data_IF_239744311522
#
_entry.id   IF_239744311522
#
_cell.length_a   1.000
_cell.length_b   1.000
_cell.length_c   1.000
_cell.angle_alpha   90.00
_cell.angle_beta   90.00
_cell.angle_gamma   90.00
#
_symmetry.space_group_name_H-M   'P 1'
#
loop_
_entity.id
_entity.type
_entity.pdbx_description
1 polymer ?
#
# COMPACT_ATOMS: atom_id res chain seq x y z
N UNK A 1 -23.55 0.78 -11.62
CA UNK A 1 -23.11 0.49 -10.34
C UNK A 1 -21.97 1.05 -10.02
N UNK A 2 -21.68 1.77 -8.96
CA UNK A 2 -20.50 2.32 -8.33
C UNK A 2 -19.82 1.01 -7.37
N UNK A 3 -18.63 0.49 -8.01
CA UNK A 3 -17.97 -0.61 -7.60
C UNK A 3 -18.08 -0.35 -6.42
N UNK A 4 -18.00 -1.36 -5.24
CA UNK A 4 -17.94 -1.53 -3.99
C UNK A 4 -18.93 -0.46 -2.79
N UNK A 5 -20.03 0.21 -3.60
CA UNK A 5 -21.23 0.89 -3.18
C UNK A 5 -22.64 -0.10 -2.74
N UNK A 6 -23.13 -0.34 -1.48
CA UNK A 6 -24.51 -0.98 -1.55
C UNK A 6 -25.71 0.15 -1.93
N UNK A 7 -26.21 0.52 -2.15
CA UNK A 7 -27.27 2.18 -1.77
C UNK A 7 -28.45 1.50 -0.69
N UNK A 8 -28.79 0.20 -0.41
CA UNK A 8 -29.53 -0.47 0.76
C UNK A 8 -28.58 -2.11 1.04
N UNK A 9 -28.89 -1.93 2.27
CA UNK A 9 -27.88 -2.93 2.64
C UNK A 9 -28.97 -4.20 2.65
N UNK A 10 -28.36 -5.39 2.46
CA UNK A 10 -28.75 -6.75 1.99
C UNK A 10 -29.84 -7.33 3.36
N UNK A 11 -30.88 -7.72 3.15
CA UNK A 11 -31.44 -8.71 4.48
C UNK A 11 -30.52 -9.76 5.01
N UNK A 12 -29.88 -9.64 6.35
CA UNK A 12 -29.34 -10.98 6.32
C UNK A 12 -27.73 -10.52 6.64
N UNK A 13 -27.19 -9.48 6.30
CA UNK A 13 -25.88 -9.47 6.12
C UNK A 13 -25.50 -9.11 7.94
N UNK A 14 -24.81 -9.44 8.03
CA UNK A 14 -23.96 -8.88 9.77
C UNK A 14 -23.02 -8.80 9.44
N UNK A 15 -22.73 -7.14 9.99
CA UNK A 15 -21.78 -6.20 10.45
C UNK A 15 -20.66 -6.54 11.25
N UNK A 16 -21.30 -7.80 12.04
CA UNK A 16 -20.33 -8.05 13.17
C UNK A 16 -19.02 -8.42 12.61
N UNK A 17 -17.71 -7.90 13.27
CA UNK A 17 -17.02 -9.05 13.17
C UNK A 17 -16.92 -10.46 13.20
N UNK A 18 -16.13 -11.02 12.33
CA UNK A 18 -15.52 -12.55 12.46
C UNK A 18 -15.31 -12.70 13.90
N UNK A 19 -15.92 -13.14 15.03
CA UNK A 19 -15.02 -14.06 15.95
C UNK A 19 -13.66 -15.02 15.37
N UNK A 20 -12.57 -14.06 16.15
CA UNK A 20 -11.39 -15.26 16.00
C UNK A 20 -11.30 -16.34 16.25
N UNK A 21 -10.80 -17.28 15.52
CA UNK A 21 -10.74 -18.56 15.34
C UNK A 21 -9.17 -19.14 16.70
N UNK A 22 -10.37 -20.30 17.67
CA UNK A 22 -9.18 -20.47 18.46
C UNK A 22 -7.88 -20.63 18.11
N UNK A 23 -7.12 -20.14 19.11
CA UNK A 23 -5.60 -19.92 18.70
C UNK A 23 -4.75 -19.11 17.60
N UNK A 24 -5.12 -18.81 17.14
CA UNK A 24 -4.77 -17.21 16.20
C UNK A 24 -4.95 -15.78 16.78
N UNK A 25 -4.48 -15.89 17.69
CA UNK A 25 -4.47 -14.40 18.60
C UNK A 25 -3.20 -13.43 17.30
N UNK A 26 -3.64 -12.39 17.26
CA UNK A 26 -2.61 -11.42 16.94
C UNK A 26 -0.78 -11.26 17.62
N UNK A 27 -1.09 -11.45 19.31
CA UNK A 27 -0.38 -11.65 20.06
C UNK A 27 0.59 -12.90 19.99
N UNK A 28 0.18 -14.12 18.78
CA UNK A 28 0.84 -15.35 18.40
C UNK A 28 1.46 -15.30 17.71
N UNK A 29 1.12 -14.29 16.45
CA UNK A 29 1.99 -13.90 15.11
C UNK A 29 2.83 -12.83 16.01
N UNK A 30 3.50 -12.27 16.61
CA UNK A 30 4.11 -11.59 17.48
C UNK A 30 5.36 -11.99 18.06
N UNK A 31 5.35 -13.45 18.61
CA UNK A 31 6.51 -14.20 19.30
C UNK A 31 7.52 -14.50 18.30
N UNK A 32 7.87 -14.29 17.54
CA UNK A 32 9.15 -14.53 17.00
C UNK A 32 9.91 -13.08 17.06
N UNK A 33 10.91 -13.13 17.40
CA UNK A 33 11.60 -11.76 17.34
C UNK A 33 12.35 -12.25 16.17
N UNK A 34 12.18 -11.33 15.22
CA UNK A 34 12.62 -10.74 14.49
C UNK A 34 12.45 -8.91 14.73
N UNK A 35 13.59 -8.46 14.23
CA UNK A 35 13.44 -7.13 14.50
C UNK A 35 12.59 -6.68 13.07
N UNK A 36 11.96 -5.85 12.89
CA UNK A 36 10.91 -5.62 12.34
C UNK A 36 11.67 -4.91 11.37
N UNK A 37 11.39 -5.35 9.75
CA UNK A 37 12.21 -5.24 8.50
C UNK A 37 10.95 -3.47 8.04
N UNK A 38 11.58 -2.83 8.20
CA UNK A 38 11.27 -1.75 8.16
C UNK A 38 11.21 -1.11 6.69
N UNK A 39 9.96 -0.70 5.78
CA UNK A 39 10.67 -0.20 4.45
C UNK A 39 9.37 1.01 3.95
N UNK A 40 10.07 2.05 3.70
CA UNK A 40 9.33 3.13 3.14
C UNK A 40 9.22 3.58 1.62
N UNK A 41 7.89 4.16 1.24
CA UNK A 41 7.51 4.72 -0.13
C UNK A 41 6.49 5.57 -0.49
N UNK A 42 6.30 5.67 -1.37
CA UNK A 42 5.38 6.52 -1.47
C UNK A 42 4.01 5.90 -2.44
N UNK A 43 2.94 6.60 -2.93
CA UNK A 43 1.79 6.23 -3.87
C UNK A 43 2.10 6.04 -5.16
N UNK A 44 2.77 6.91 -5.81
CA UNK A 44 3.29 7.02 -6.84
C UNK A 44 4.86 7.20 -7.25
N UNK A 45 5.12 7.24 -8.73
CA UNK A 45 6.50 7.30 -9.22
C UNK A 45 6.78 8.43 -9.86
N UNK A 46 5.24 8.99 -10.24
CA UNK A 46 5.16 10.59 -11.39
C UNK A 46 4.74 11.44 -10.46
N UNK A 47 5.48 11.99 -9.79
CA UNK A 47 5.58 13.07 -8.49
C UNK A 47 6.06 14.62 -9.33
N UNK A 48 5.85 15.14 -10.45
CA UNK A 48 6.37 16.05 -10.53
C UNK A 48 7.31 16.82 -10.02
N UNK A 49 7.07 17.46 -9.05
CA UNK A 49 7.80 18.29 -8.11
C UNK A 49 9.11 17.98 -8.11
N UNK A 50 9.01 16.55 -7.83
CA UNK A 50 10.34 16.08 -7.54
C UNK A 50 11.36 15.99 -8.78
N UNK A 51 11.60 16.80 -10.03
CA UNK A 51 12.03 16.71 -10.66
C UNK A 51 13.67 18.09 -10.46
N UNK A 52 14.82 17.53 -10.56
CA UNK A 52 15.83 18.57 -10.02
C UNK A 52 16.56 17.96 -8.44
N UNK A 53 15.73 17.17 -8.07
CA UNK A 53 16.10 16.16 -6.84
C UNK A 53 15.99 14.56 -7.32
N UNK A 54 14.44 14.05 -6.81
CA UNK A 54 14.55 12.77 -6.92
C UNK A 54 15.03 12.15 -8.60
N UNK A 55 14.58 12.77 -9.17
CA UNK A 55 14.48 12.88 -10.92
C UNK A 55 15.38 13.81 -11.44
N UNK A 56 16.36 13.09 -12.50
CA UNK A 56 16.82 14.27 -13.65
C UNK A 56 15.93 15.32 -14.15
N UNK A 57 16.43 16.25 -14.31
CA UNK A 57 15.67 17.41 -14.36
C UNK A 57 15.05 17.59 -16.05
N UNK A 58 15.85 16.94 -16.94
CA UNK A 58 15.59 17.23 -18.16
C UNK A 58 14.87 15.54 -19.07
N UNK A 59 14.93 14.96 -17.84
CA UNK A 59 14.77 12.94 -18.59
C UNK A 59 13.18 13.22 -18.76
N UNK A 60 13.02 12.17 -19.49
CA UNK A 60 11.17 11.78 -20.24
C UNK A 60 11.08 10.94 -18.65
N UNK A 61 9.83 10.88 -18.37
CA UNK A 61 9.47 10.36 -16.93
C UNK A 61 9.03 8.81 -17.46
N UNK A 62 9.45 8.25 -18.22
CA UNK A 62 9.80 6.59 -18.80
C UNK A 62 10.86 6.43 -17.81
N UNK A 63 11.82 7.13 -17.23
CA UNK A 63 12.88 6.50 -16.68
C UNK A 63 12.50 6.99 -14.99
N UNK A 64 11.58 7.11 -14.82
CA UNK A 64 11.35 8.01 -13.36
C UNK A 64 11.18 6.53 -12.30
N UNK A 65 10.54 5.67 -12.80
CA UNK A 65 10.36 4.51 -12.18
C UNK A 65 11.58 3.79 -11.19
N UNK A 66 13.00 3.96 -12.27
CA UNK A 66 14.37 3.60 -11.93
C UNK A 66 14.97 4.14 -11.26
N UNK A 67 14.53 5.59 -11.21
CA UNK A 67 14.98 6.88 -10.36
C UNK A 67 14.11 6.31 -8.56
N UNK A 68 13.25 6.58 -8.99
CA UNK A 68 12.27 6.67 -7.52
C UNK A 68 12.73 4.62 -6.97
N UNK A 69 12.78 3.66 -7.43
CA UNK A 69 13.44 2.65 -6.87
C UNK A 69 14.86 2.59 -6.16
N UNK A 70 16.03 3.43 -6.69
CA UNK A 70 16.70 3.98 -5.87
C UNK A 70 17.13 4.60 -4.75
N UNK A 71 15.45 5.22 -4.59
CA UNK A 71 15.41 6.27 -3.18
C UNK A 71 14.67 5.16 -2.33
N UNK A 72 13.48 4.79 -2.65
CA UNK A 72 12.68 3.80 -1.91
C UNK A 72 12.80 2.28 -2.54
N UNK A 73 12.54 1.71 -1.73
CA UNK A 73 12.35 0.12 -1.47
C UNK A 73 10.79 -0.32 -1.87
N UNK A 74 9.46 0.18 -1.56
CA UNK A 74 8.31 -0.08 -2.00
C UNK A 74 7.70 1.21 -2.67
N UNK A 75 6.76 0.54 -3.01
CA UNK A 75 5.56 1.54 -3.95
C UNK A 75 4.05 1.06 -3.90
N UNK A 76 3.22 1.72 -3.00
CA UNK A 76 1.93 1.77 -3.49
C UNK A 76 1.30 1.90 -4.70
N UNK A 77 0.66 0.88 -5.54
CA UNK A 77 0.35 0.63 -6.44
C UNK A 77 -1.20 0.68 -6.70
N UNK A 78 -1.72 1.59 -7.11
CA UNK A 78 -3.12 1.68 -7.26
C UNK A 78 -3.29 1.65 -9.20
N UNK A 79 -4.28 0.50 -9.47
CA UNK A 79 -4.09 0.21 -11.15
C UNK A 79 -5.79 0.63 -11.18
N UNK A 80 -5.63 1.23 -11.23
CA UNK A 80 -7.15 1.98 -12.39
C UNK A 80 -7.06 1.93 -13.37
#
# INVERSE_FOLDING_TARGET
MKFGKLDTAPPGLDWRHPVAADGVQMADVARGKTNPNIKAGGTMWTIRGWRGSVYPEKDPQRTWPGHYGRQFGTLEFNAT
#
